data_IF_373361502547
#
_entry.id   IF_373361502547
#
_cell.length_a   1.000
_cell.length_b   1.000
_cell.length_c   1.000
_cell.angle_alpha   90.00
_cell.angle_beta   90.00
_cell.angle_gamma   90.00
#
_symmetry.space_group_name_H-M   'P 1'
#
loop_
_entity.id
_entity.type
_entity.pdbx_description
1 polymer ?
#
# COMPACT_ATOMS: atom_id res chain seq x y z
N UNK A 1 -26.82 18.68 -22.95
CA UNK A 1 -26.25 18.44 -23.83
C UNK A 1 -24.61 18.53 -23.02
N UNK A 2 -24.38 17.19 -21.71
CA UNK A 2 -23.90 17.48 -20.56
C UNK A 2 -22.88 15.88 -20.86
N UNK A 3 -22.14 15.76 -22.02
CA UNK A 3 -20.64 14.83 -22.07
C UNK A 3 -19.64 14.97 -20.97
N UNK A 4 -19.96 14.57 -20.31
CA UNK A 4 -19.08 14.42 -18.73
C UNK A 4 -18.28 13.50 -19.13
N UNK A 5 -17.18 13.68 -20.00
CA UNK A 5 -16.32 12.94 -20.46
C UNK A 5 -16.10 11.37 -19.26
N UNK A 6 -16.95 10.26 -19.87
CA UNK A 6 -15.78 9.08 -19.77
C UNK A 6 -14.44 9.21 -20.27
N UNK A 7 -13.63 9.04 -20.07
CA UNK A 7 -11.98 9.08 -20.16
C UNK A 7 -12.03 7.53 -20.56
N UNK A 8 -11.39 7.51 -21.54
CA UNK A 8 -11.11 5.55 -22.17
C UNK A 8 -10.08 5.35 -21.54
N UNK A 9 -10.04 3.88 -20.89
CA UNK A 9 -9.17 2.62 -20.24
C UNK A 9 -7.53 3.21 -20.42
N UNK A 10 -7.48 3.81 -21.91
CA UNK A 10 -6.52 3.91 -22.31
C UNK A 10 -5.37 5.81 -22.08
N UNK A 11 -6.99 6.68 -21.84
CA UNK A 11 -6.22 7.83 -21.66
C UNK A 11 -6.05 8.13 -19.46
N UNK A 12 -6.73 7.18 -19.08
CA UNK A 12 -6.68 6.94 -17.18
C UNK A 12 -5.36 6.31 -17.59
N UNK A 13 -4.40 5.34 -18.44
CA UNK A 13 -3.75 4.48 -18.43
C UNK A 13 -2.04 5.55 -18.66
N UNK A 14 -2.37 6.34 -19.97
CA UNK A 14 -1.42 7.02 -20.41
C UNK A 14 -0.83 8.22 -18.83
N UNK A 15 -2.10 8.84 -18.61
CA UNK A 15 -2.25 9.99 -17.33
C UNK A 15 -1.20 9.52 -16.39
N UNK A 16 -1.78 8.43 -15.57
CA UNK A 16 -0.77 7.40 -14.61
C UNK A 16 0.71 7.09 -15.12
N UNK A 17 1.11 6.37 -16.04
CA UNK A 17 2.68 6.28 -17.04
C UNK A 17 3.08 8.16 -16.66
N UNK A 18 2.28 9.12 -17.28
CA UNK A 18 3.26 10.29 -17.07
C UNK A 18 3.40 10.93 -15.73
N UNK A 19 2.25 10.09 -14.79
CA UNK A 19 2.47 11.23 -14.02
C UNK A 19 3.81 10.06 -12.69
N UNK A 20 3.62 9.18 -12.92
CA UNK A 20 4.96 8.11 -12.43
C UNK A 20 6.12 8.55 -13.08
N UNK A 21 6.62 8.51 -14.20
CA UNK A 21 7.68 9.22 -14.90
C UNK A 21 7.96 10.63 -14.24
N UNK A 22 7.03 11.38 -14.56
CA UNK A 22 7.19 12.86 -13.72
C UNK A 22 7.62 13.12 -12.29
N UNK A 23 7.41 11.58 -11.19
CA UNK A 23 7.65 11.60 -9.95
C UNK A 23 9.24 10.51 -9.45
N UNK A 24 8.97 10.03 -11.05
CA UNK A 24 10.80 9.35 -10.65
C UNK A 24 10.59 7.51 -10.27
N UNK A 25 8.78 7.40 -10.32
CA UNK A 25 8.68 6.00 -9.77
C UNK A 25 8.03 4.79 -10.99
N UNK A 26 9.26 3.48 -10.69
CA UNK A 26 9.33 2.59 -11.48
C UNK A 26 9.02 1.60 -10.86
N UNK A 27 9.19 0.25 -11.36
CA UNK A 27 9.13 -1.05 -11.15
C UNK A 27 10.46 -1.41 -10.27
N UNK A 28 11.30 -1.03 -10.04
CA UNK A 28 12.53 -1.35 -9.17
C UNK A 28 12.27 -0.24 -8.08
N UNK A 29 11.89 0.98 -7.83
CA UNK A 29 11.57 1.77 -6.96
C UNK A 29 10.17 1.15 -6.24
N UNK A 30 9.63 0.42 -6.69
CA UNK A 30 8.24 -0.37 -6.22
C UNK A 30 8.70 -1.56 -5.69
N UNK A 31 9.77 -2.49 -6.05
CA UNK A 31 10.24 -3.48 -5.53
C UNK A 31 10.81 -3.35 -4.39
N UNK A 32 12.02 -2.46 -4.39
CA UNK A 32 12.93 -1.34 -3.46
C UNK A 32 11.83 -0.82 -2.11
N UNK A 33 10.71 -0.30 -2.47
CA UNK A 33 10.29 -0.41 -1.15
C UNK A 33 9.18 -0.57 -0.48
N UNK A 34 8.84 -1.40 -0.54
CA UNK A 34 7.83 -3.00 -0.27
C UNK A 34 9.27 -4.10 0.24
N UNK A 35 10.29 -3.88 -0.37
CA UNK A 35 11.39 -4.88 0.50
C UNK A 35 11.66 -4.30 1.88
N UNK A 36 12.01 -3.23 1.46
CA UNK A 36 12.88 -2.48 2.83
C UNK A 36 11.94 -2.25 4.06
N UNK A 37 10.09 -1.85 3.35
CA UNK A 37 9.12 -1.32 4.27
C UNK A 37 8.64 -2.85 5.39
N UNK A 38 8.60 -3.54 4.51
CA UNK A 38 8.58 -5.07 5.11
C UNK A 38 9.22 -5.59 5.96
N UNK A 39 10.74 -5.91 5.58
CA UNK A 39 12.32 -5.69 6.31
C UNK A 39 12.05 -5.09 8.00
N UNK A 40 11.12 -3.60 8.01
CA UNK A 40 11.07 -2.67 8.84
C UNK A 40 9.59 -3.58 9.96
N UNK A 41 8.81 -3.99 9.52
CA UNK A 41 7.83 -4.18 9.53
C UNK A 41 7.71 -5.72 10.33
N UNK A 42 8.77 -6.53 9.99
CA UNK A 42 9.12 -8.01 10.33
C UNK A 42 9.67 -7.96 11.84
N UNK A 43 10.77 -6.67 11.82
CA UNK A 43 11.32 -6.51 13.28
C UNK A 43 10.76 -5.67 13.97
N UNK A 44 9.86 -4.94 13.71
CA UNK A 44 9.10 -3.90 14.94
C UNK A 44 8.08 -5.04 16.04
N UNK A 45 8.18 -4.36 17.30
CA UNK A 45 7.41 -5.58 18.03
C UNK A 45 5.86 -5.30 18.06
N UNK A 46 5.36 -4.14 17.60
CA UNK A 46 4.04 -4.20 17.85
C UNK A 46 3.49 -4.95 16.58
N UNK A 47 4.20 -4.88 15.28
CA UNK A 47 3.64 -5.51 13.99
C UNK A 47 4.08 -7.05 13.70
N UNK A 48 5.17 -7.25 13.45
CA UNK A 48 6.12 -8.02 13.50
C UNK A 48 5.51 -9.53 14.51
N UNK A 49 4.69 -9.43 15.30
CA UNK A 49 3.42 -10.81 15.70
C UNK A 49 2.38 -11.09 14.89
N UNK A 50 1.92 -9.59 14.78
CA UNK A 50 1.07 -9.93 13.99
C UNK A 50 0.70 -10.69 12.35
N UNK A 51 2.26 -10.08 11.65
CA UNK A 51 2.77 -10.98 10.39
C UNK A 51 3.32 -11.64 10.64
N UNK A 52 4.16 -12.56 11.77
CA UNK A 52 4.78 -13.80 11.79
C UNK A 52 3.42 -14.48 11.88
N UNK A 53 2.57 -14.06 13.15
CA UNK A 53 1.39 -15.37 13.03
C UNK A 53 0.29 -15.23 11.92
N UNK A 54 0.51 -14.64 10.97
CA UNK A 54 -0.76 -14.32 9.72
C UNK A 54 0.04 -14.85 8.86
N UNK A 55 1.18 -15.19 8.92
CA UNK A 55 2.29 -15.59 7.38
C UNK A 55 3.62 -16.40 7.81
N UNK A 56 3.72 -16.75 8.85
CA UNK A 56 4.67 -18.11 9.22
C UNK A 56 6.12 -17.23 8.77
N UNK A 57 7.14 -18.24 8.35
CA UNK A 57 8.14 -18.05 8.05
C UNK A 57 8.51 -17.39 6.91
N UNK A 58 7.50 -17.92 5.75
CA UNK A 58 7.35 -17.79 4.29
C UNK A 58 6.78 -16.37 3.94
N UNK A 59 7.81 -15.38 4.14
CA UNK A 59 6.84 -13.90 3.46
C UNK A 59 6.70 -13.60 2.27
N UNK A 60 7.51 -14.60 0.96
CA UNK A 60 7.78 -14.00 -0.61
C UNK A 60 6.33 -14.11 -1.16
N UNK A 61 5.67 -14.55 -1.02
CA UNK A 61 4.56 -14.70 -1.54
C UNK A 61 3.39 -13.18 -1.30
N UNK A 62 4.15 -13.31 0.13
CA UNK A 62 3.02 -11.55 0.59
C UNK A 62 3.50 -10.64 0.04
N UNK A 63 5.08 -10.50 0.22
CA UNK A 63 5.90 -9.72 -0.66
C UNK A 63 5.71 -9.27 -2.30
N UNK A 64 5.84 -10.43 -3.06
CA UNK A 64 5.09 -10.30 -4.49
C UNK A 64 4.21 -9.72 -4.58
N UNK A 65 2.94 -10.19 -3.97
CA UNK A 65 1.69 -9.99 -3.83
C UNK A 65 1.35 -8.46 -3.71
N UNK A 66 2.44 -7.75 -2.72
CA UNK A 66 2.49 -6.28 -2.56
C UNK A 66 3.00 -5.46 -3.28
N UNK A 67 3.94 -6.29 -4.45
CA UNK A 67 4.39 -5.60 -5.58
C UNK A 67 4.06 -5.02 -6.00
N UNK A 68 2.84 -6.12 -6.87
CA UNK A 68 1.88 -6.55 -7.48
C UNK A 68 0.76 -4.87 -6.93
N UNK A 69 0.70 -5.04 -5.90
CA UNK A 69 -0.22 -4.08 -5.31
C UNK A 69 0.20 -2.71 -5.15
N UNK A 70 1.36 -2.33 -4.76
CA UNK A 70 1.89 -1.32 -5.27
C UNK A 70 2.10 -0.43 -6.79
N UNK A 71 2.71 -1.27 -7.15
CA UNK A 71 2.40 -1.30 -8.96
C UNK A 71 1.02 -0.75 -9.75
N UNK A 72 0.57 -1.77 -9.27
CA UNK A 72 -1.07 -1.41 -9.26
C UNK A 72 -1.57 0.04 -9.11
N UNK A 73 -1.61 0.01 -8.57
CA UNK A 73 -1.31 1.74 -7.66
C UNK A 73 -0.87 2.42 -8.11
N UNK A 74 0.58 2.43 -8.49
CA UNK A 74 1.53 3.84 -8.74
C UNK A 74 1.37 3.38 -10.21
N UNK A 75 1.78 2.49 -11.09
CA UNK A 75 1.85 2.39 -12.45
C UNK A 75 1.02 1.81 -13.01
N UNK A 76 -0.17 1.56 -12.71
CA UNK A 76 -1.30 1.17 -13.39
C UNK A 76 -1.28 -0.20 -13.88
N UNK A 77 -0.79 -0.94 -13.73
CA UNK A 77 -0.30 -2.16 -13.57
C UNK A 77 -1.56 -2.95 -13.36
N UNK A 78 -2.10 -4.30 -14.07
CA UNK A 78 -2.86 -5.09 -13.72
C UNK A 78 -2.78 -6.61 -13.37
N UNK A 79 -1.20 -6.47 -12.43
CA UNK A 79 -0.69 -8.05 -12.07
C UNK A 79 -2.12 -8.35 -10.79
N UNK A 80 -1.98 -7.14 -9.85
CA UNK A 80 -3.02 -7.26 -8.91
C UNK A 80 -4.35 -7.53 -9.28
N UNK A 81 -5.41 -8.48 -8.71
CA UNK A 81 -6.63 -8.96 -8.45
C UNK A 81 -6.78 -8.98 -7.31
N UNK A 82 -6.61 -8.95 -6.15
CA UNK A 82 -6.49 -9.05 -4.93
C UNK A 82 -7.81 -8.34 -3.92
N UNK A 83 -8.28 -8.76 -3.31
CA UNK A 83 -9.49 -7.90 -2.25
C UNK A 83 -8.51 -7.84 -1.07
N UNK A 84 -7.91 -6.74 -0.73
CA UNK A 84 -7.16 -6.34 0.80
C UNK A 84 -7.94 -6.75 1.79
N UNK A 85 -9.47 -5.87 2.27
CA UNK A 85 -10.27 -5.70 3.30
C UNK A 85 -10.70 -7.12 3.95
N UNK A 86 -10.87 -8.23 3.06
CA UNK A 86 -11.41 -9.53 3.45
C UNK A 86 -10.15 -9.99 4.74
N UNK A 87 -8.45 -10.05 4.05
CA UNK A 87 -7.92 -10.53 4.88
C UNK A 87 -7.32 -9.99 6.34
N UNK A 88 -7.93 -7.95 6.11
CA UNK A 88 -7.69 -7.42 7.46
C UNK A 88 -8.61 -7.41 8.31
N UNK A 89 -9.82 -8.41 7.86
CA UNK A 89 -11.26 -8.24 8.60
C UNK A 89 -11.18 -9.04 9.89
N UNK A 90 -10.92 -10.51 9.11
CA UNK A 90 -10.23 -11.78 9.70
C UNK A 90 -9.16 -11.76 10.85
N UNK A 91 -8.61 -10.56 10.78
CA UNK A 91 -7.73 -10.24 12.28
C UNK A 91 -8.17 -9.02 13.08
N UNK A 92 -9.55 -8.63 13.14
CA UNK A 92 -10.20 -7.74 13.80
C UNK A 92 -10.19 -7.40 15.10
N UNK A 93 -9.48 -8.74 15.64
CA UNK A 93 -9.90 -9.09 17.16
C UNK A 93 -8.56 -9.03 17.73
N UNK A 94 -7.63 -8.74 16.49
CA UNK A 94 -6.38 -9.06 16.59
C UNK A 94 -5.60 -8.08 16.64
N UNK A 95 -5.85 -6.63 15.33
CA UNK A 95 -5.31 -5.26 15.12
C UNK A 95 -6.10 -4.14 15.73
N UNK A 96 -5.66 -2.92 16.01
CA UNK A 96 -6.24 -1.96 16.48
C UNK A 96 -5.61 -0.84 15.60
N UNK A 97 -5.98 0.57 16.18
CA UNK A 97 -5.22 1.51 15.54
C UNK A 97 -3.97 2.13 16.01
N UNK A 98 -3.27 1.76 16.93
CA UNK A 98 -2.00 1.37 17.40
C UNK A 98 -1.58 0.73 16.19
N UNK A 99 -1.58 -0.27 15.31
CA UNK A 99 -1.23 -0.75 14.41
C UNK A 99 -1.38 -0.28 13.54
N UNK A 100 -2.65 0.28 13.07
CA UNK A 100 -2.36 1.21 11.87
C UNK A 100 -1.64 2.50 12.15
N UNK A 101 -1.85 2.98 12.90
CA UNK A 101 -0.61 4.23 13.43
C UNK A 101 0.82 4.08 13.47
N UNK A 102 1.52 2.46 13.66
CA UNK A 102 2.66 2.16 13.51
C UNK A 102 3.41 1.49 12.14
N UNK A 103 2.36 1.18 11.82
CA UNK A 103 2.03 0.73 9.94
C UNK A 103 2.37 1.98 9.16
N UNK A 104 1.95 2.47 9.74
CA UNK A 104 1.65 4.19 8.43
C UNK A 104 3.05 5.21 9.27
N UNK A 105 3.42 4.75 10.48
CA UNK A 105 4.52 5.59 10.44
C UNK A 105 5.94 5.09 9.90
N UNK A 106 6.24 3.43 9.84
CA UNK A 106 6.94 3.10 9.50
C UNK A 106 7.13 3.27 8.39
N UNK A 107 5.92 3.54 7.24
CA UNK A 107 5.61 3.37 5.76
C UNK A 107 5.88 4.81 5.84
N UNK A 108 5.79 5.53 6.46
CA UNK A 108 6.26 7.25 5.91
C UNK A 108 7.82 7.35 5.92
N UNK A 109 8.22 6.59 6.93
CA UNK A 109 10.10 6.52 7.22
C UNK A 109 10.49 6.14 6.46
N UNK A 110 9.98 4.77 5.63
CA UNK A 110 10.79 4.45 4.45
C UNK A 110 10.08 5.22 3.06
N UNK A 111 9.35 5.78 2.93
CA UNK A 111 9.15 6.69 1.52
C UNK A 111 10.03 7.84 1.70
N UNK A 112 9.78 8.82 2.68
CA UNK A 112 11.44 9.86 2.63
C UNK A 112 12.37 9.04 2.41
N UNK A 113 12.84 8.27 2.99
CA UNK A 113 13.99 7.78 2.45
C UNK A 113 14.02 7.38 1.34
N UNK A 114 13.52 6.73 0.93
CA UNK A 114 13.69 6.11 -1.01
C UNK A 114 13.42 6.81 -1.78
N UNK A 115 12.21 7.42 -1.56
CA UNK A 115 11.58 8.10 -2.83
C UNK A 115 12.90 9.38 -3.45
N UNK A 116 12.79 9.75 -4.80
CA UNK A 116 13.71 10.47 -5.44
C UNK A 116 13.47 11.90 -4.92
N UNK A 117 12.32 12.17 -4.68
CA UNK A 117 11.69 13.42 -3.75
C UNK A 117 10.68 13.77 -3.09
N UNK A 118 10.27 14.72 -2.75
CA UNK A 118 9.23 14.48 -1.54
C UNK A 118 7.86 14.31 -2.21
N UNK A 119 7.47 14.97 -3.55
CA UNK A 119 6.45 14.39 -4.00
C UNK A 119 5.93 12.98 -4.54
N UNK A 120 6.80 12.67 -4.35
CA UNK A 120 6.88 11.08 -4.91
C UNK A 120 6.70 9.80 -3.11
N UNK A 121 7.03 10.71 -2.49
CA UNK A 121 6.86 10.26 -0.81
C UNK A 121 5.38 10.16 -0.85
N UNK A 122 5.17 11.49 -0.76
CA UNK A 122 4.10 11.88 -0.67
C UNK A 122 2.55 11.29 -1.70
N UNK A 123 3.02 11.22 -2.31
CA UNK A 123 2.21 10.04 -3.26
C UNK A 123 2.02 8.93 -2.85
N UNK A 124 2.54 7.93 -2.17
CA UNK A 124 2.74 7.15 -1.85
C UNK A 124 2.22 7.05 -0.78
N UNK A 125 2.27 7.74 0.50
CA UNK A 125 2.02 7.88 1.57
C UNK A 125 0.45 8.42 2.07
N UNK A 126 -0.04 9.30 1.22
CA UNK A 126 -1.39 10.31 1.10
C UNK A 126 -2.11 8.85 0.66
N UNK A 127 -2.13 7.60 -0.27
CA UNK A 127 -2.44 6.41 -0.63
C UNK A 127 -2.88 5.49 0.10
N UNK A 128 -1.80 5.32 1.18
CA UNK A 128 -1.34 4.22 2.36
C UNK A 128 -2.35 4.93 3.66
N UNK A 129 -2.17 6.20 3.42
CA UNK A 129 -3.43 6.98 4.80
C UNK A 129 -5.07 6.73 4.12
N UNK A 130 -5.56 6.75 2.82
CA UNK A 130 -6.43 6.72 2.39
C UNK A 130 -7.31 5.02 2.48
N UNK A 131 -6.03 4.46 2.08
CA UNK A 131 -6.35 2.74 2.60
C UNK A 131 -6.86 2.47 3.95
N UNK A 132 -5.69 3.46 4.68
CA UNK A 132 -5.55 2.97 5.71
C UNK A 132 -6.88 3.36 7.22
N UNK A 133 -7.28 4.69 6.54
CA UNK A 133 -8.72 5.26 7.03
C UNK A 133 -9.63 4.26 6.77
N UNK A 134 -9.97 3.29 5.04
CA UNK A 134 -10.97 2.96 4.97
C UNK A 134 -11.00 1.63 5.67
N UNK A 135 -9.71 1.03 6.16
CA UNK A 135 -9.74 -0.20 6.85
C UNK A 135 -9.96 0.20 7.72
N UNK A 136 -9.84 1.13 8.79
CA UNK A 136 -10.12 1.27 10.23
C UNK A 136 -11.35 1.91 10.35
N UNK A 137 -11.62 2.55 9.35
CA UNK A 137 -13.62 2.92 9.68
C UNK A 137 -14.48 1.91 9.21
N UNK A 138 -14.11 0.56 8.38
CA UNK A 138 -14.49 -0.85 8.20
C UNK A 138 -14.33 -1.62 9.57
N UNK A 139 -13.50 -2.00 10.11
CA UNK A 139 -12.81 -2.71 11.03
C UNK A 139 -13.70 -2.10 12.34
N UNK A 140 -13.11 -1.05 12.64
CA UNK A 140 -14.17 -0.49 14.25
C UNK A 140 -15.59 -0.06 14.23
N UNK A 141 -15.66 0.38 12.87
CA UNK A 141 -17.64 0.47 12.98
C UNK A 141 -18.32 -0.71 13.03
N UNK A 142 -17.85 -2.20 12.80
CA UNK A 142 -18.32 -3.56 12.90
C UNK A 142 -18.03 -4.23 14.32
N UNK A 143 -17.27 -2.88 15.49
CA UNK A 143 -16.97 -3.64 16.72
C UNK A 143 -17.63 -3.08 17.80
N UNK A 144 -18.38 -1.73 17.09
CA UNK A 144 -18.86 -0.67 17.73
C UNK A 144 -20.15 -1.26 18.03
#
# INVERSE_FOLDING_TARGET
MTDTIRRSGEERQASIQHTSAALGIDEALVSQLVDTFYARVREDDLLGPIFQSALGEDWDPHLAKLKDFWSAIALGTRRYNGRPMPAHLRLSDRISEAHFGRWLGLFRETVDELMPNPAAADFFYDRANMIGRNFQAMIFALNS
#
